data_IF_461332628697
#
_entry.id   IF_461332628697
#
_cell.length_a   1.000
_cell.length_b   1.000
_cell.length_c   1.000
_cell.angle_alpha   90.00
_cell.angle_beta   90.00
_cell.angle_gamma   90.00
#
_symmetry.space_group_name_H-M   'P 1'
#
loop_
_entity.id
_entity.type
_entity.pdbx_description
1 polymer ?
#
# COMPACT_ATOMS: atom_id res chain seq x y z
N UNK A 1 -36.90 -1.14 -27.13
CA UNK A 1 -38.13 -2.38 -27.43
C UNK A 1 -37.45 -3.63 -26.73
N UNK A 2 -38.11 -4.92 -26.42
CA UNK A 2 -38.06 -5.74 -25.00
C UNK A 2 -37.31 -6.55 -26.12
N UNK A 3 -36.44 -7.33 -25.87
CA UNK A 3 -35.21 -8.15 -26.51
C UNK A 3 -36.17 -10.11 -26.65
N UNK A 4 -36.65 -10.02 -25.87
CA UNK A 4 -38.02 -11.23 -25.95
C UNK A 4 -39.33 -10.87 -25.82
N UNK A 5 -40.40 -11.10 -26.67
CA UNK A 5 -41.71 -11.28 -25.92
C UNK A 5 -42.10 -11.94 -24.91
N UNK A 6 -43.38 -11.85 -24.10
CA UNK A 6 -44.22 -12.21 -23.08
C UNK A 6 -44.26 -13.49 -23.19
N UNK A 7 -44.80 -14.07 -24.59
CA UNK A 7 -45.45 -15.41 -24.71
C UNK A 7 -43.87 -16.58 -25.07
N UNK A 8 -42.77 -15.67 -25.68
CA UNK A 8 -41.62 -16.42 -25.59
C UNK A 8 -40.84 -16.69 -23.89
N UNK A 9 -40.96 -15.90 -23.02
CA UNK A 9 -40.65 -16.33 -21.64
C UNK A 9 -41.94 -16.99 -20.54
N UNK A 10 -42.77 -16.82 -20.80
CA UNK A 10 -43.69 -17.72 -20.31
C UNK A 10 -43.56 -19.21 -21.01
N UNK A 11 -43.23 -19.55 -22.28
CA UNK A 11 -42.81 -20.85 -22.60
C UNK A 11 -41.75 -21.25 -22.38
N UNK A 12 -40.64 -20.24 -21.95
CA UNK A 12 -39.41 -20.66 -21.36
C UNK A 12 -39.16 -20.98 -20.15
N UNK A 13 -40.01 -20.24 -19.20
CA UNK A 13 -40.31 -20.54 -17.61
C UNK A 13 -41.25 -21.71 -17.70
N UNK A 14 -42.45 -22.16 -18.36
CA UNK A 14 -42.99 -23.79 -18.36
C UNK A 14 -41.92 -24.60 -18.76
N UNK A 15 -41.28 -24.01 -19.66
CA UNK A 15 -40.19 -25.74 -19.97
C UNK A 15 -39.17 -25.78 -19.17
N UNK A 16 -39.08 -24.67 -18.30
CA UNK A 16 -38.32 -25.25 -17.08
C UNK A 16 -39.31 -26.03 -16.41
N UNK A 17 -40.00 -25.37 -15.58
CA UNK A 17 -40.75 -26.27 -14.24
C UNK A 17 -41.62 -27.39 -14.82
N UNK A 18 -41.70 -27.90 -15.91
CA UNK A 18 -41.66 -29.14 -16.26
C UNK A 18 -40.90 -30.48 -16.01
N UNK A 19 -39.52 -29.76 -16.40
CA UNK A 19 -38.27 -30.46 -16.20
C UNK A 19 -37.47 -30.46 -14.96
N UNK A 20 -37.60 -30.01 -13.73
CA UNK A 20 -37.35 -29.77 -12.31
C UNK A 20 -36.13 -30.62 -11.95
N UNK A 21 -35.41 -31.40 -12.58
CA UNK A 21 -34.43 -32.61 -12.54
C UNK A 21 -33.07 -31.39 -12.00
N UNK A 22 -32.03 -32.00 -11.46
CA UNK A 22 -30.67 -30.86 -11.33
C UNK A 22 -30.36 -29.96 -12.53
N UNK A 23 -30.04 -31.00 -13.82
CA UNK A 23 -29.89 -30.09 -14.97
C UNK A 23 -30.78 -29.55 -15.48
N UNK A 24 -31.99 -29.00 -15.00
CA UNK A 24 -33.25 -28.23 -15.73
C UNK A 24 -32.93 -27.24 -16.08
N UNK A 25 -31.67 -25.74 -15.52
CA UNK A 25 -31.81 -24.81 -15.67
C UNK A 25 -30.44 -24.80 -17.42
N UNK A 26 -29.69 -25.62 -16.98
CA UNK A 26 -28.54 -26.15 -18.01
C UNK A 26 -29.57 -26.87 -19.21
N UNK A 27 -30.32 -27.69 -19.26
CA UNK A 27 -30.84 -28.17 -20.76
C UNK A 27 -31.82 -27.38 -21.34
N UNK A 28 -32.90 -26.13 -20.37
CA UNK A 28 -33.69 -25.31 -21.10
C UNK A 28 -32.49 -24.16 -21.63
N UNK A 29 -31.27 -23.82 -20.91
CA UNK A 29 -30.27 -22.58 -21.14
C UNK A 29 -29.94 -22.99 -22.87
N UNK A 30 -29.34 -24.62 -23.07
CA UNK A 30 -29.12 -24.97 -23.88
C UNK A 30 -30.19 -25.04 -24.82
N UNK A 31 -31.38 -25.65 -24.83
CA UNK A 31 -32.58 -25.58 -25.59
C UNK A 31 -32.92 -24.10 -26.23
N UNK A 32 -32.79 -23.12 -25.50
CA UNK A 32 -33.39 -21.70 -25.92
C UNK A 32 -32.50 -20.80 -26.16
N UNK A 33 -31.00 -21.58 -26.26
CA UNK A 33 -29.46 -20.33 -26.62
C UNK A 33 -29.77 -19.31 -25.88
N UNK A 34 -30.06 -19.61 -24.38
CA UNK A 34 -29.68 -18.38 -23.58
C UNK A 34 -28.76 -18.31 -22.21
N UNK A 35 -28.31 -17.28 -21.61
CA UNK A 35 -27.57 -17.70 -20.48
C UNK A 35 -28.50 -18.12 -19.01
N UNK A 36 -28.40 -18.94 -18.66
CA UNK A 36 -28.76 -19.93 -17.03
C UNK A 36 -28.97 -18.74 -16.22
N UNK A 37 -28.11 -17.48 -16.22
CA UNK A 37 -28.91 -16.08 -15.57
C UNK A 37 -29.82 -15.14 -15.67
N UNK A 38 -30.32 -15.40 -16.73
CA UNK A 38 -31.39 -15.12 -17.74
C UNK A 38 -32.73 -16.00 -17.54
N UNK A 39 -32.60 -17.35 -17.57
CA UNK A 39 -33.78 -18.23 -16.81
C UNK A 39 -33.91 -18.22 -15.58
N UNK A 40 -33.03 -18.17 -14.75
CA UNK A 40 -33.11 -18.27 -13.70
C UNK A 40 -33.60 -16.98 -12.73
N UNK A 41 -33.51 -15.59 -13.40
CA UNK A 41 -34.18 -14.61 -13.43
C UNK A 41 -35.86 -14.79 -13.75
N UNK A 42 -35.89 -15.28 -14.80
CA UNK A 42 -37.50 -15.41 -15.43
C UNK A 42 -38.33 -16.10 -14.42
N UNK A 43 -37.71 -17.55 -14.03
CA UNK A 43 -38.35 -18.15 -13.64
C UNK A 43 -38.42 -17.32 -11.85
N UNK A 44 -37.48 -16.48 -11.04
CA UNK A 44 -37.74 -16.08 -10.26
C UNK A 44 -38.59 -15.28 -9.82
N UNK A 45 -39.05 -14.63 -11.36
CA UNK A 45 -39.70 -13.13 -11.28
C UNK A 45 -40.90 -13.97 -11.56
N UNK A 46 -41.02 -15.11 -12.72
CA UNK A 46 -42.89 -15.67 -12.63
C UNK A 46 -42.99 -16.69 -11.43
N UNK A 47 -42.19 -17.13 -10.63
CA UNK A 47 -42.88 -17.87 -8.86
C UNK A 47 -43.10 -16.64 -8.01
N UNK A 48 -42.91 -14.99 -8.00
CA UNK A 48 -42.69 -13.96 -6.83
C UNK A 48 -43.93 -13.10 -7.82
N UNK A 49 -44.55 -13.17 -9.40
CA UNK A 49 -45.39 -12.13 -9.54
C UNK A 49 -46.23 -12.75 -10.67
N UNK A 50 -46.05 -14.41 -11.02
CA UNK A 50 -46.87 -15.11 -11.85
C UNK A 50 -46.97 -14.79 -13.38
N UNK A 51 -47.35 -14.56 -14.12
CA UNK A 51 -47.51 -14.21 -15.71
C UNK A 51 -47.30 -13.00 -15.87
N UNK A 52 -47.94 -12.00 -14.94
CA UNK A 52 -47.68 -10.46 -14.87
C UNK A 52 -46.63 -9.95 -14.51
N UNK A 53 -45.43 -10.65 -14.06
CA UNK A 53 -43.99 -10.47 -13.72
C UNK A 53 -43.20 -10.58 -14.93
N UNK A 54 -43.54 -11.26 -16.30
CA UNK A 54 -43.02 -11.35 -17.33
C UNK A 54 -43.48 -9.86 -18.37
N UNK A 55 -44.29 -9.78 -18.33
CA UNK A 55 -44.56 -8.79 -19.22
C UNK A 55 -43.62 -7.46 -19.25
N UNK A 56 -43.29 -6.96 -20.64
CA UNK A 56 -42.70 -5.98 -20.93
C UNK A 56 -43.36 -5.01 -20.18
N UNK A 57 -42.53 -3.88 -19.57
CA UNK A 57 -42.76 -2.84 -18.69
C UNK A 57 -43.13 -1.38 -19.48
N UNK A 58 -44.32 -1.54 -19.64
CA UNK A 58 -45.17 -0.26 -20.27
C UNK A 58 -44.76 1.53 -19.64
N UNK A 59 -44.40 1.36 -18.53
CA UNK A 59 -44.14 2.86 -17.91
C UNK A 59 -42.75 2.87 -16.86
N UNK A 60 -42.36 3.45 -16.90
CA UNK A 60 -41.16 3.65 -15.60
C UNK A 60 -41.57 3.91 -14.56
N UNK A 61 -41.63 3.05 -13.79
CA UNK A 61 -41.74 3.17 -12.53
C UNK A 61 -40.65 3.87 -11.95
N UNK A 62 -41.03 5.05 -11.07
CA UNK A 62 -40.06 5.42 -10.25
C UNK A 62 -40.06 5.41 -8.75
N UNK A 63 -38.88 4.95 -8.02
CA UNK A 63 -38.91 4.59 -6.63
C UNK A 63 -38.23 5.72 -5.66
N UNK A 64 -38.75 5.85 -4.75
CA UNK A 64 -38.34 6.97 -3.89
C UNK A 64 -36.73 6.85 -3.31
N UNK A 65 -36.57 7.97 -2.83
CA UNK A 65 -34.83 7.37 -2.47
C UNK A 65 -34.87 6.67 -0.96
N UNK A 66 -36.07 6.92 -0.36
CA UNK A 66 -36.13 6.17 1.33
C UNK A 66 -36.32 4.47 0.66
N UNK A 67 -37.06 4.34 -0.13
CA UNK A 67 -37.22 2.75 -0.45
C UNK A 67 -36.27 2.16 -1.72
N UNK A 68 -35.58 2.81 -2.07
CA UNK A 68 -34.31 2.29 -2.62
C UNK A 68 -32.85 1.93 -1.66
N UNK A 69 -32.74 3.05 -0.38
CA UNK A 69 -32.10 2.82 0.60
C UNK A 69 -32.79 1.75 1.52
N UNK A 70 -34.08 1.12 1.31
CA UNK A 70 -34.13 0.45 2.76
C UNK A 70 -34.10 -0.81 1.85
N UNK A 71 -34.19 -1.25 0.47
CA UNK A 71 -33.96 -2.13 -0.47
C UNK A 71 -32.58 -2.63 -0.18
N UNK A 72 -31.45 -1.04 -0.13
CA UNK A 72 -29.79 -1.51 -0.43
C UNK A 72 -29.53 -1.86 1.25
N UNK A 73 -30.18 -1.27 1.76
CA UNK A 73 -29.56 -1.68 3.26
C UNK A 73 -30.10 -2.75 3.36
N UNK A 74 -31.19 -3.36 2.98
CA UNK A 74 -31.55 -4.87 3.54
C UNK A 74 -30.73 -6.08 2.63
N UNK A 75 -30.40 -5.78 1.70
CA UNK A 75 -29.13 -6.42 1.00
C UNK A 75 -28.10 -6.57 1.74
N UNK A 76 -27.28 -5.60 2.38
CA UNK A 76 -25.97 -5.23 2.86
C UNK A 76 -26.11 -5.74 4.14
N UNK A 77 -27.10 -5.71 4.86
CA UNK A 77 -26.70 -6.04 6.51
C UNK A 77 -27.45 -7.24 6.30
N UNK A 78 -28.61 -7.74 5.88
CA UNK A 78 -29.00 -9.43 6.03
C UNK A 78 -28.31 -10.39 4.94
N UNK A 79 -27.24 -9.99 4.27
CA UNK A 79 -26.64 -10.77 3.30
C UNK A 79 -27.30 -11.42 2.36
N UNK A 80 -28.51 -10.56 1.74
CA UNK A 80 -29.52 -11.51 0.63
C UNK A 80 -28.86 -11.07 -1.05
N UNK A 81 -28.73 -12.32 -1.20
CA UNK A 81 -28.84 -12.09 -3.04
C UNK A 81 -29.57 -11.12 -3.64
N UNK A 82 -29.12 -10.69 -5.11
CA UNK A 82 -29.82 -9.61 -5.47
C UNK A 82 -31.22 -10.52 -6.49
N UNK A 83 -31.43 -12.12 -6.43
CA UNK A 83 -32.50 -12.53 -6.94
C UNK A 83 -33.41 -12.35 -5.27
N UNK A 84 -32.67 -12.91 -4.14
CA UNK A 84 -33.78 -12.67 -3.22
C UNK A 84 -34.26 -11.62 -2.47
N UNK A 85 -33.75 -10.27 -2.99
CA UNK A 85 -34.03 -9.26 -2.62
C UNK A 85 -35.34 -8.81 -3.86
N UNK A 86 -35.09 -9.11 -5.06
CA UNK A 86 -36.37 -9.08 -6.07
C UNK A 86 -37.32 -9.68 -5.66
N UNK A 87 -37.24 -10.72 -5.08
CA UNK A 87 -38.70 -11.59 -4.45
C UNK A 87 -39.19 -10.91 -3.31
N UNK A 88 -37.95 -10.78 -2.42
CA UNK A 88 -38.61 -10.13 -1.18
C UNK A 88 -39.70 -8.67 -1.29
N UNK A 89 -38.81 -7.62 -2.12
CA UNK A 89 -39.12 -6.68 -3.19
C UNK A 89 -40.02 -6.73 -3.64
N UNK A 90 -41.11 -8.01 -4.18
CA UNK A 90 -41.77 -7.79 -5.32
C UNK A 90 -41.13 -7.02 -6.61
N UNK A 91 -39.63 -7.25 -7.05
CA UNK A 91 -38.82 -6.43 -8.42
C UNK A 91 -39.17 -6.88 -9.02
N UNK A 92 -38.97 -6.14 -10.50
CA UNK A 92 -39.49 -6.65 -11.86
C UNK A 92 -37.68 -6.97 -12.20
N UNK A 93 -36.80 -6.05 -12.26
CA UNK A 93 -35.76 -6.02 -12.60
C UNK A 93 -34.33 -6.14 -11.57
N UNK A 94 -33.35 -7.65 -11.92
CA UNK A 94 -32.26 -7.56 -11.21
C UNK A 94 -31.02 -6.12 -11.09
N UNK A 95 -31.13 -5.78 -12.88
CA UNK A 95 -30.01 -4.33 -13.37
C UNK A 95 -30.82 -2.96 -12.38
N UNK A 96 -31.70 -3.16 -12.05
CA UNK A 96 -32.21 -1.64 -11.10
C UNK A 96 -31.63 -1.88 -9.79
N UNK A 97 -31.71 -3.47 -9.31
CA UNK A 97 -31.22 -3.29 -7.74
C UNK A 97 -28.97 -3.66 -7.79
N UNK A 98 -28.78 -3.76 -8.97
CA UNK A 98 -27.31 -4.03 -9.52
C UNK A 98 -26.90 -2.47 -9.22
N UNK A 99 -27.75 -1.68 -10.00
CA UNK A 99 -27.23 0.08 -10.03
C UNK A 99 -27.26 0.98 -9.03
N UNK A 100 -28.32 0.66 -8.06
CA UNK A 100 -28.62 1.42 -6.82
C UNK A 100 -27.10 0.85 -5.97
N UNK A 101 -26.79 -0.60 -5.56
CA UNK A 101 -26.13 -1.28 -4.76
C UNK A 101 -24.79 -0.49 -5.30
N UNK A 102 -24.30 -0.51 -6.36
CA UNK A 102 -22.85 0.22 -6.68
C UNK A 102 -23.12 1.71 -6.81
N UNK A 103 -24.08 2.43 -6.75
CA UNK A 103 -24.13 4.04 -6.60
C UNK A 103 -24.37 4.16 -4.71
N UNK A 104 -24.91 3.36 -4.22
CA UNK A 104 -24.53 3.32 -2.80
C UNK A 104 -23.19 3.39 -2.34
N UNK A 105 -22.91 1.91 -2.93
CA UNK A 105 -20.98 2.08 -2.99
C UNK A 105 -20.00 3.06 -3.02
N UNK A 106 -20.49 4.12 -4.18
CA UNK A 106 -19.59 4.85 -4.61
C UNK A 106 -20.13 6.46 -3.81
N UNK A 107 -20.87 6.24 -3.48
CA UNK A 107 -21.54 7.89 -3.15
C UNK A 107 -22.47 8.19 -2.21
N UNK A 108 -22.68 6.80 -1.30
CA UNK A 108 -23.35 6.60 -0.04
C UNK A 108 -25.09 7.28 -0.18
N UNK A 109 -25.97 7.47 0.50
CA UNK A 109 -27.08 8.00 0.15
C UNK A 109 -27.35 9.07 -0.87
N UNK A 110 -26.49 9.99 -1.21
CA UNK A 110 -26.80 10.79 -1.98
C UNK A 110 -26.28 10.36 -3.51
N UNK A 111 -25.88 9.16 -3.71
CA UNK A 111 -26.13 8.26 -5.11
C UNK A 111 -27.22 7.82 -5.57
N UNK A 112 -28.31 7.60 -4.55
CA UNK A 112 -29.88 6.92 -4.95
C UNK A 112 -30.71 8.20 -5.71
N UNK A 113 -30.37 9.53 -4.57
CA UNK A 113 -31.04 10.89 -5.24
C UNK A 113 -31.29 10.96 -6.73
N UNK A 114 -32.35 10.74 -7.03
CA UNK A 114 -32.77 11.29 -8.25
C UNK A 114 -31.80 12.87 -8.94
N UNK A 115 -31.12 12.83 -9.49
CA UNK A 115 -30.32 13.93 -10.03
C UNK A 115 -31.43 14.58 -11.32
N UNK A 116 -31.88 15.88 -11.13
CA UNK A 116 -32.61 16.82 -11.65
C UNK A 116 -32.25 16.76 -13.42
N UNK A 117 -33.25 16.28 -14.06
CA UNK A 117 -33.13 16.51 -15.45
C UNK A 117 -33.85 17.26 -16.30
N UNK A 118 -32.48 17.90 -16.48
CA UNK A 118 -33.12 19.50 -17.89
C UNK A 118 -31.44 19.55 -18.78
N UNK A 119 -31.91 19.79 -19.44
CA UNK A 119 -30.64 20.60 -20.83
C UNK A 119 -29.75 21.55 -19.32
N UNK A 120 -29.08 21.59 -19.27
CA UNK A 120 -28.20 22.75 -18.55
C UNK A 120 -28.73 23.93 -19.30
N UNK A 121 -29.26 25.15 -18.81
CA UNK A 121 -29.69 26.35 -19.86
C UNK A 121 -28.42 26.35 -20.15
N UNK A 122 -28.27 27.09 -21.69
CA UNK A 122 -27.12 27.66 -22.63
C UNK A 122 -26.46 28.83 -21.48
N UNK A 123 -25.39 28.31 -21.43
CA UNK A 123 -24.34 29.81 -20.82
C UNK A 123 -24.66 30.92 -21.72
N UNK A 124 -25.19 32.29 -21.33
CA UNK A 124 -25.02 33.04 -21.81
C UNK A 124 -23.45 33.40 -22.39
N UNK A 125 -23.47 33.91 -23.62
CA UNK A 125 -21.33 33.79 -24.34
C UNK A 125 -21.52 35.14 -23.81
N UNK A 126 -20.61 34.84 -22.80
CA UNK A 126 -19.77 36.04 -22.02
C UNK A 126 -19.41 36.97 -22.44
N UNK A 127 -20.72 38.47 -22.00
CA UNK A 127 -20.59 39.62 -22.24
C UNK A 127 -19.21 40.30 -22.25
N UNK A 128 -18.08 40.18 -22.96
CA UNK A 128 -16.86 41.07 -22.88
C UNK A 128 -17.46 42.21 -22.38
N UNK A 129 -16.84 42.52 -20.86
CA UNK A 129 -17.02 44.27 -20.69
C UNK A 129 -16.59 45.43 -21.13
N UNK A 130 -17.09 46.11 -21.75
CA UNK A 130 -16.32 47.38 -23.12
C UNK A 130 -15.91 48.00 -21.42
N UNK A 131 -14.38 47.63 -21.27
CA UNK A 131 -14.02 48.73 -20.53
C UNK A 131 -13.78 49.98 -20.55
N UNK A 132 -14.88 51.30 -19.65
CA UNK A 132 -14.76 51.86 -19.86
C UNK A 132 -13.42 52.82 -19.31
N UNK A 133 -12.41 53.16 -20.17
CA UNK A 133 -11.51 54.31 -19.52
C UNK A 133 -12.01 55.04 -18.59
N UNK A 134 -11.03 54.76 -17.67
CA UNK A 134 -11.34 56.02 -16.29
C UNK A 134 -11.09 57.39 -16.60
N UNK A 135 -11.74 58.47 -15.84
CA UNK A 135 -10.79 59.73 -16.50
C UNK A 135 -9.72 59.79 -15.96
N UNK A 136 -9.00 59.23 -14.72
CA UNK A 136 -7.75 58.96 -14.81
C UNK A 136 -6.90 58.47 -15.87
N UNK A 137 -7.09 57.59 -16.92
CA UNK A 137 -6.73 56.66 -17.71
C UNK A 137 -6.23 57.93 -18.67
N UNK A 138 -7.52 58.65 -19.55
CA UNK A 138 -7.50 59.79 -20.19
C UNK A 138 -6.14 60.95 -19.73
N UNK A 139 -5.87 60.61 -18.81
CA UNK A 139 -5.08 62.14 -18.10
C UNK A 139 -3.61 61.44 -17.87
N UNK A 140 -3.25 60.41 -18.22
CA UNK A 140 -1.82 59.96 -18.19
C UNK A 140 -1.12 59.99 -19.35
N UNK A 141 -0.22 60.32 -19.55
CA UNK A 141 0.94 60.81 -20.73
C UNK A 141 0.98 59.56 -21.48
N UNK A 142 1.78 59.24 -22.67
CA UNK A 142 2.49 58.20 -23.43
C UNK A 142 2.78 57.14 -22.65
N UNK A 143 4.40 57.69 -21.90
CA UNK A 143 5.44 57.30 -20.90
C UNK A 143 4.72 56.70 -19.87
N UNK A 144 3.95 57.12 -19.04
CA UNK A 144 3.02 56.50 -18.24
C UNK A 144 2.06 55.46 -18.45
N UNK A 145 1.56 55.55 -19.60
CA UNK A 145 0.81 53.85 -20.09
C UNK A 145 1.76 53.16 -20.37
N UNK A 146 2.69 53.76 -21.35
CA UNK A 146 3.86 52.56 -21.82
C UNK A 146 4.50 51.69 -20.52
N UNK A 147 4.67 53.00 -19.33
CA UNK A 147 5.36 52.12 -18.24
C UNK A 147 4.45 51.15 -17.00
N UNK A 148 3.11 51.62 -17.13
CA UNK A 148 2.16 51.01 -16.88
C UNK A 148 1.82 49.49 -17.34
N UNK A 149 1.86 49.51 -19.02
CA UNK A 149 1.77 48.18 -19.64
C UNK A 149 3.36 47.20 -19.49
N UNK A 150 4.48 47.90 -19.33
CA UNK A 150 5.31 47.08 -18.52
C UNK A 150 5.40 46.80 -17.26
N UNK A 151 5.05 47.29 -16.16
CA UNK A 151 4.51 46.44 -14.86
C UNK A 151 3.44 45.57 -15.31
N UNK A 152 2.34 45.57 -15.57
CA UNK A 152 0.76 45.03 -15.94
C UNK A 152 1.67 43.66 -16.62
N UNK A 153 2.65 43.30 -17.56
CA UNK A 153 3.21 42.51 -18.77
C UNK A 153 4.14 42.01 -17.59
N UNK A 154 5.06 42.52 -16.34
CA UNK A 154 5.66 41.60 -15.36
C UNK A 154 4.61 40.57 -14.68
N UNK A 155 3.79 41.78 -14.10
CA UNK A 155 2.60 41.21 -13.15
C UNK A 155 1.87 39.87 -13.62
N UNK A 156 1.33 39.20 -14.83
CA UNK A 156 0.95 38.54 -15.67
C UNK A 156 1.95 37.53 -15.56
N UNK A 157 3.11 38.18 -15.97
CA UNK A 157 4.35 37.07 -16.42
C UNK A 157 4.73 36.30 -14.89
N UNK A 158 4.64 36.81 -13.81
CA UNK A 158 5.28 36.77 -12.29
C UNK A 158 4.17 35.52 -11.95
N UNK A 159 2.43 35.85 -12.04
CA UNK A 159 1.28 35.16 -12.01
C UNK A 159 0.84 33.92 -12.85
N UNK A 160 1.54 33.70 -13.85
CA UNK A 160 1.86 32.94 -14.71
C UNK A 160 3.00 31.50 -13.98
N UNK A 161 3.42 31.42 -13.22
CA UNK A 161 4.31 31.12 -12.11
C UNK A 161 4.44 30.09 -11.40
N UNK A 162 2.97 30.86 -10.09
CA UNK A 162 2.51 30.95 -9.00
C UNK A 162 1.77 29.56 -8.81
N UNK A 163 0.95 28.88 -9.79
CA UNK A 163 0.24 27.14 -9.78
C UNK A 163 1.93 26.61 -9.81
N UNK A 164 3.55 26.94 -9.10
CA UNK A 164 3.93 26.08 -8.49
C UNK A 164 4.71 26.24 -7.76
N UNK A 165 4.36 27.96 -6.92
CA UNK A 165 5.73 28.08 -5.60
C UNK A 165 5.62 26.98 -4.54
N UNK A 166 4.15 26.51 -4.10
CA UNK A 166 3.90 25.85 -3.09
C UNK A 166 4.40 24.19 -3.26
N UNK A 167 4.08 23.84 -4.26
CA UNK A 167 4.10 22.66 -5.02
C UNK A 167 6.06 22.47 -5.20
N UNK A 168 6.42 23.73 -5.88
CA UNK A 168 8.16 23.33 -5.97
C UNK A 168 8.85 23.64 -5.09
N UNK A 169 8.30 24.65 -3.79
CA UNK A 169 9.14 24.56 -2.52
C UNK A 169 9.37 23.79 -1.89
N UNK A 170 7.96 22.95 -1.60
CA UNK A 170 8.04 21.59 -1.23
C UNK A 170 9.02 20.49 -2.15
N UNK A 171 8.93 20.47 -3.13
CA UNK A 171 9.79 19.61 -4.30
C UNK A 171 11.08 19.97 -3.86
N UNK A 172 11.49 21.07 -3.88
CA UNK A 172 12.84 21.85 -3.63
C UNK A 172 13.38 21.74 -2.18
N UNK A 173 12.97 21.37 -1.32
CA UNK A 173 12.90 21.99 0.05
C UNK A 173 13.18 23.52 0.00
N UNK A 174 13.27 24.31 -0.27
CA UNK A 174 13.81 25.78 -0.49
C UNK A 174 12.51 26.50 0.10
N UNK A 175 13.07 27.58 1.10
CA UNK A 175 11.97 28.44 1.98
C UNK A 175 11.63 29.27 0.26
N UNK A 176 9.81 29.24 0.45
CA UNK A 176 9.21 30.75 0.07
C UNK A 176 9.49 31.50 -0.93
N UNK A 177 10.51 32.18 -0.25
CA UNK A 177 11.39 33.53 -0.38
C UNK A 177 11.96 33.05 -1.68
N UNK A 178 12.92 32.05 -1.33
CA UNK A 178 14.09 31.64 -2.13
C UNK A 178 13.81 31.25 -3.98
N UNK A 179 12.91 30.47 -3.70
CA UNK A 179 12.03 29.89 -4.49
C UNK A 179 11.58 31.64 -5.61
N UNK A 180 10.68 32.12 -4.91
CA UNK A 180 10.44 33.53 -5.66
C UNK A 180 11.74 34.38 -6.20
N UNK A 181 12.58 34.38 -4.85
CA UNK A 181 13.49 35.22 -6.12
C UNK A 181 14.59 34.22 -7.28
N UNK A 182 14.17 33.23 -7.23
CA UNK A 182 14.90 32.24 -8.27
C UNK A 182 13.76 32.90 -9.80
N UNK A 183 12.46 33.12 -9.10
CA UNK A 183 11.07 33.41 -10.76
C UNK A 183 11.88 34.84 -11.15
N UNK A 184 12.26 35.92 -9.90
CA UNK A 184 12.31 36.76 -10.04
C UNK A 184 13.40 36.97 -10.76
N UNK A 185 14.96 36.40 -10.46
CA UNK A 185 15.76 36.03 -11.56
C UNK A 185 15.63 35.70 -12.93
N UNK A 186 14.89 34.61 -13.43
CA UNK A 186 14.63 34.43 -14.47
C UNK A 186 13.91 35.25 -15.44
N UNK A 187 12.77 35.60 -14.56
CA UNK A 187 12.05 37.12 -15.17
C UNK A 187 13.02 38.25 -15.89
N UNK A 188 13.55 38.44 -14.62
CA UNK A 188 14.95 39.41 -14.81
C UNK A 188 15.34 39.74 -16.49
N UNK A 189 15.46 38.63 -17.37
CA UNK A 189 16.08 38.94 -18.77
C UNK A 189 15.33 39.35 -19.52
N UNK A 190 13.70 39.42 -19.20
CA UNK A 190 12.83 40.25 -19.73
C UNK A 190 12.12 41.31 -19.24
N UNK A 191 11.91 41.35 -18.03
CA UNK A 191 11.27 42.39 -17.41
C UNK A 191 12.21 43.32 -16.25
N UNK A 192 11.88 44.24 -16.09
CA UNK A 192 12.32 45.31 -15.17
C UNK A 192 12.74 44.64 -13.69
N UNK A 193 13.73 44.85 -12.83
CA UNK A 193 13.36 44.33 -11.72
C UNK A 193 12.87 45.27 -10.69
N UNK A 194 12.62 46.68 -10.73
CA UNK A 194 11.73 47.17 -9.90
C UNK A 194 10.37 46.82 -10.29
N UNK A 195 9.47 46.41 -11.82
CA UNK A 195 8.04 45.87 -11.46
C UNK A 195 8.68 44.54 -10.71
N UNK A 196 9.32 43.50 -11.17
CA UNK A 196 9.41 42.36 -10.06
C UNK A 196 9.26 42.19 -8.71
N UNK A 197 9.95 43.01 -8.22
CA UNK A 197 10.23 43.35 -7.01
C UNK A 197 8.28 43.71 -6.38
N UNK A 198 7.85 44.67 -6.66
CA UNK A 198 6.86 45.40 -6.76
C UNK A 198 5.54 44.11 -6.94
N UNK A 199 5.66 43.23 -7.84
CA UNK A 199 4.29 42.39 -8.22
C UNK A 199 4.99 40.78 -7.01
N UNK A 200 5.89 40.57 -6.76
CA UNK A 200 6.75 39.67 -5.64
C UNK A 200 6.17 39.97 -4.36
N UNK A 201 5.68 41.61 -4.15
CA UNK A 201 5.79 41.94 -2.60
C UNK A 201 7.43 41.80 -2.00
N UNK A 202 8.74 41.60 -2.95
CA UNK A 202 9.85 41.23 -1.67
C UNK A 202 10.71 42.31 -2.15
N UNK A 203 11.38 42.33 -0.88
CA UNK A 203 12.28 43.74 -0.41
C UNK A 203 13.40 43.05 -1.16
N UNK A 204 13.89 44.47 -1.26
CA UNK A 204 15.31 44.38 -2.72
C UNK A 204 16.61 44.06 -2.40
N UNK A 205 16.68 43.75 -0.83
CA UNK A 205 17.96 43.59 0.26
C UNK A 205 17.75 41.78 -0.18
N UNK A 206 16.08 41.63 0.15
CA UNK A 206 15.75 39.88 0.57
C UNK A 206 16.64 39.29 -1.09
N UNK A 207 15.98 39.92 -2.20
CA UNK A 207 16.64 39.53 -3.40
C UNK A 207 18.19 39.33 -3.75
N UNK A 208 18.68 39.97 -3.23
CA UNK A 208 20.27 40.44 -3.37
C UNK A 208 20.74 39.37 -2.63
N UNK A 209 20.09 39.05 -1.51
CA UNK A 209 20.83 37.85 -0.63
C UNK A 209 20.46 36.90 -1.53
N UNK A 210 19.49 36.54 -1.84
CA UNK A 210 19.25 35.07 -2.28
C UNK A 210 19.93 35.20 -3.32
N UNK A 211 20.24 36.36 -4.45
CA UNK A 211 21.07 36.11 -5.50
C UNK A 211 22.46 35.51 -5.36
N UNK A 212 22.65 35.96 -4.23
CA UNK A 212 24.33 35.53 -3.52
C UNK A 212 24.52 34.85 -3.23
N UNK A 213 23.35 33.99 -2.09
CA UNK A 213 23.52 33.08 -1.51
C UNK A 213 23.55 31.66 -2.96
N UNK A 214 22.34 31.93 -4.10
CA UNK A 214 22.56 30.88 -5.11
C UNK A 214 24.03 31.17 -5.95
N UNK A 215 24.54 31.91 -5.79
CA UNK A 215 26.28 31.61 -6.14
C UNK A 215 26.98 31.13 -5.18
N UNK A 216 27.08 30.68 -4.10
CA UNK A 216 28.06 30.13 -3.11
C UNK A 216 27.57 28.65 -3.66
N UNK A 217 28.87 27.62 -3.37
CA UNK A 217 29.12 26.30 -3.73
C UNK A 217 27.83 25.67 -2.53
N UNK A 218 26.86 24.65 -2.90
CA UNK A 218 26.47 24.13 -1.40
C UNK A 218 27.39 23.30 -0.28
N UNK A 219 27.62 23.83 0.82
CA UNK A 219 28.15 23.24 1.54
C UNK A 219 27.90 22.12 1.97
N UNK A 220 26.91 21.50 1.47
CA UNK A 220 26.46 19.99 1.27
C UNK A 220 27.07 19.28 0.76
N UNK A 221 27.46 19.34 -0.74
CA UNK A 221 27.56 18.68 -2.06
C UNK A 221 28.40 17.69 -1.70
N UNK A 222 29.00 17.51 -0.68
CA UNK A 222 29.83 16.11 -0.28
C UNK A 222 29.20 15.26 0.11
N UNK A 223 28.46 15.67 1.16
CA UNK A 223 27.47 14.81 1.74
C UNK A 223 26.54 14.30 1.38
N UNK A 224 25.79 15.48 0.53
CA UNK A 224 24.92 14.44 -0.35
C UNK A 224 25.54 13.47 -1.04
N UNK A 225 26.59 13.82 -1.85
CA UNK A 225 27.23 12.40 -2.58
C UNK A 225 27.16 10.90 -1.55
N UNK A 226 27.71 11.18 -0.77
CA UNK A 226 27.95 10.39 0.48
C UNK A 226 26.39 9.80 1.09
N UNK A 227 25.21 10.57 1.30
CA UNK A 227 24.28 10.23 1.45
C UNK A 227 23.24 9.07 0.30
N UNK A 228 24.07 10.04 -1.32
CA UNK A 228 23.28 8.65 -2.30
C UNK A 228 24.26 7.84 -2.19
N UNK A 229 25.63 7.63 -2.33
CA UNK A 229 26.14 6.57 -2.34
C UNK A 229 25.67 5.74 -1.36
N UNK A 230 25.30 5.84 -0.51
CA UNK A 230 25.10 4.99 1.16
C UNK A 230 23.74 4.71 0.49
N UNK A 231 23.05 5.06 0.12
CA UNK A 231 21.54 4.96 -0.43
C UNK A 231 21.33 3.94 -1.53
N UNK A 232 22.01 4.08 -2.56
CA UNK A 232 22.17 3.07 -3.56
C UNK A 232 22.65 1.87 -3.28
N UNK A 233 24.23 1.48 -2.90
CA UNK A 233 24.46 0.79 -2.08
C UNK A 233 23.66 -0.27 -1.14
N UNK A 234 22.94 0.32 -0.83
CA UNK A 234 21.39 -0.38 0.15
C UNK A 234 20.34 -0.29 -0.55
N UNK A 235 20.36 -0.01 -1.89
CA UNK A 235 19.05 -0.13 -2.55
C UNK A 235 17.82 0.37 -2.21
N UNK A 236 18.16 1.66 -1.98
CA UNK A 236 16.96 2.55 -1.15
C UNK A 236 16.11 1.83 -0.08
N UNK A 237 16.58 0.62 0.95
CA UNK A 237 16.32 0.37 2.16
C UNK A 237 16.69 1.14 3.27
N UNK A 238 17.59 2.22 3.01
CA UNK A 238 17.92 2.83 4.40
C UNK A 238 17.15 3.88 4.54
N UNK A 239 16.29 4.15 5.48
CA UNK A 239 16.01 6.19 5.59
C UNK A 239 16.68 6.57 6.47
N UNK A 240 16.81 7.81 6.68
CA UNK A 240 17.51 8.73 7.12
C UNK A 240 18.33 8.55 8.82
N UNK A 241 17.83 7.50 9.22
CA UNK A 241 18.30 6.90 10.25
C UNK A 241 19.19 6.41 10.30
N UNK A 242 19.14 5.32 9.72
CA UNK A 242 20.21 4.25 8.75
C UNK A 242 21.17 4.93 8.39
N UNK A 243 20.76 5.50 7.56
CA UNK A 243 21.82 6.86 6.95
C UNK A 243 23.02 7.55 7.91
N UNK A 244 22.24 7.76 8.41
CA UNK A 244 23.17 8.76 9.71
C UNK A 244 24.10 7.87 10.49
N UNK A 245 23.73 6.67 10.86
CA UNK A 245 24.62 5.62 11.45
C UNK A 245 25.45 5.54 10.52
N UNK A 246 25.32 4.83 9.28
CA UNK A 246 26.18 4.34 7.97
C UNK A 246 27.07 5.01 8.14
N UNK A 247 26.97 6.90 8.19
CA UNK A 247 27.65 8.24 7.94
C UNK A 247 28.94 7.87 9.53
N UNK A 248 27.97 7.72 10.35
CA UNK A 248 28.81 7.69 11.62
C UNK A 248 29.70 6.76 11.49
N UNK A 249 29.57 5.74 10.82
CA UNK A 249 30.21 4.42 10.77
C UNK A 249 31.80 4.52 10.43
N UNK A 250 31.48 5.42 8.64
CA UNK A 250 32.27 5.89 7.66
C UNK A 250 33.12 7.17 8.65
N UNK A 251 32.78 7.55 10.08
CA UNK A 251 33.72 8.66 10.94
C UNK A 251 33.18 10.32 10.68
N UNK A 252 31.79 10.30 9.91
CA UNK A 252 31.16 11.52 10.06
C UNK A 252 30.19 11.37 11.19
N UNK A 253 30.13 12.95 12.39
CA UNK A 253 29.35 13.17 13.45
C UNK A 253 28.04 14.02 12.95
N UNK A 254 26.84 13.53 12.61
CA UNK A 254 25.74 14.93 11.34
C UNK A 254 24.83 14.28 12.28
N UNK A 255 24.08 15.11 11.98
CA UNK A 255 22.71 15.41 13.36
C UNK A 255 21.65 14.73 12.45
N UNK A 256 20.78 13.77 12.85
CA UNK A 256 20.11 13.01 11.94
C UNK A 256 19.21 13.74 11.46
N UNK A 257 18.31 15.16 12.15
CA UNK A 257 17.90 16.02 11.12
C UNK A 257 18.26 17.17 10.04
N UNK A 258 19.95 16.55 10.15
CA UNK A 258 20.65 17.50 8.82
C UNK A 258 20.09 16.75 7.72
N UNK A 259 20.58 15.18 8.23
CA UNK A 259 20.98 13.57 7.18
C UNK A 259 19.09 14.28 6.17
N UNK A 260 18.21 13.53 7.36
CA UNK A 260 16.87 13.65 6.71
C UNK A 260 16.69 14.89 6.53
N UNK A 261 16.54 16.34 6.35
CA UNK A 261 16.43 17.32 5.30
C UNK A 261 16.79 17.13 4.55
N UNK A 262 18.32 17.05 3.83
CA UNK A 262 18.94 16.82 2.83
C UNK A 262 18.70 15.22 1.67
N UNK A 263 18.10 14.61 2.61
CA UNK A 263 17.47 12.97 1.79
C UNK A 263 16.01 13.82 1.29
N UNK A 264 15.36 14.39 1.93
CA UNK A 264 14.19 15.40 1.75
C UNK A 264 14.10 16.20 0.28
N UNK A 265 15.33 16.66 0.56
CA UNK A 265 16.03 17.80 -0.70
C UNK A 265 16.16 17.30 -2.47
N UNK A 266 16.92 15.96 -1.81
CA UNK A 266 17.27 14.95 -2.89
C UNK A 266 16.02 13.69 -3.51
N UNK A 267 14.77 14.24 -2.41
CA UNK A 267 13.83 12.94 -2.98
C UNK A 267 14.11 11.51 -2.43
N UNK A 268 15.12 11.21 -1.51
CA UNK A 268 15.41 9.53 -1.61
C UNK A 268 14.33 9.53 0.01
N UNK A 269 13.66 8.92 -0.54
CA UNK A 269 12.38 7.91 0.56
C UNK A 269 13.16 6.35 1.05
N UNK A 270 13.16 6.05 1.75
CA UNK A 270 13.42 4.42 2.08
C UNK A 270 11.93 3.23 2.16
N UNK A 271 11.59 2.30 1.22
CA UNK A 271 10.91 1.17 1.28
C UNK A 271 10.09 0.95 3.12
N UNK A 272 8.81 1.74 3.28
CA UNK A 272 7.79 1.74 4.43
C UNK A 272 7.02 0.16 4.22
N UNK A 273 7.35 -0.23 5.19
CA UNK A 273 6.10 -1.55 5.88
C UNK A 273 4.82 -1.35 5.51
N UNK A 274 3.94 -1.80 3.93
CA UNK A 274 2.83 -1.88 4.24
C UNK A 274 2.14 -2.60 5.68
N UNK A 275 1.14 -1.66 6.71
CA UNK A 275 0.49 -2.46 7.70
C UNK A 275 -0.62 -3.53 6.93
N UNK A 276 -0.57 -4.40 7.54
CA UNK A 276 -1.69 -5.25 6.90
C UNK A 276 -2.71 -5.61 8.07
N UNK A 277 -4.49 -5.73 7.73
CA UNK A 277 -5.23 -6.30 9.01
C UNK A 277 -5.21 -7.88 9.29
N UNK A 278 -5.13 -8.57 10.23
CA UNK A 278 -5.04 -10.08 10.57
C UNK A 278 -6.54 -10.23 11.49
N UNK A 279 -7.02 -11.24 11.51
CA UNK A 279 -8.05 -11.98 11.90
C UNK A 279 -8.17 -13.61 11.96
N UNK A 280 -7.62 -14.50 12.74
CA UNK A 280 -7.44 -15.62 12.75
C UNK A 280 -8.19 -16.92 13.95
N UNK A 281 -8.84 -17.92 13.90
CA UNK A 281 -9.73 -18.76 14.21
C UNK A 281 -9.31 -20.06 13.95
N UNK A 282 -9.26 -20.99 15.17
CA UNK A 282 -9.50 -22.69 15.27
C UNK A 282 -7.94 -23.26 15.24
N UNK A 283 -8.35 -24.76 16.23
CA UNK A 283 -7.42 -25.67 17.08
C UNK A 283 -7.29 -27.03 15.78
N UNK A 284 -6.15 -27.72 15.96
CA UNK A 284 -5.79 -28.91 15.87
C UNK A 284 -4.48 -29.36 16.82
N UNK A 285 -4.60 -30.31 17.28
CA UNK A 285 -3.09 -30.81 18.05
C UNK A 285 -2.72 -30.46 19.59
N UNK A 286 -1.60 -31.29 19.68
CA UNK A 286 -0.51 -31.36 21.09
C UNK A 286 -0.09 -30.02 21.23
N UNK A 287 0.14 -29.42 21.98
CA UNK A 287 0.76 -28.44 22.37
C UNK A 287 1.63 -28.26 23.34
N UNK A 288 2.15 -27.82 23.49
CA UNK A 288 3.74 -27.24 24.38
C UNK A 288 3.69 -26.05 25.47
N UNK A 289 3.78 -26.09 26.70
CA UNK A 289 3.72 -24.60 27.49
C UNK A 289 4.40 -22.96 26.81
N UNK A 290 4.16 -22.15 27.15
CA UNK A 290 4.65 -20.87 26.24
C UNK A 290 5.69 -20.59 27.35
N UNK A 291 7.10 -20.66 27.40
CA UNK A 291 8.06 -20.95 28.01
C UNK A 291 8.78 -19.36 27.93
N UNK A 292 8.58 -19.09 26.72
CA UNK A 292 9.38 -17.68 26.29
C UNK A 292 8.52 -16.25 27.03
N UNK A 293 7.21 -16.66 27.03
CA UNK A 293 6.60 -15.71 27.75
C UNK A 293 7.11 -13.84 27.10
N UNK A 294 7.15 -13.57 26.22
CA UNK A 294 7.61 -12.18 25.30
C UNK A 294 8.59 -11.37 25.97
N UNK A 295 9.61 -12.54 26.53
CA UNK A 295 11.21 -12.13 26.90
C UNK A 295 11.86 -12.62 25.84
N UNK A 296 11.65 -11.85 24.96
CA UNK A 296 12.37 -11.61 23.44
C UNK A 296 14.52 -11.19 23.88
N UNK A 297 14.76 -10.64 24.66
CA UNK A 297 15.81 -10.32 24.75
C UNK A 297 16.53 -11.62 25.40
N UNK A 298 17.95 -11.39 24.88
CA UNK A 298 19.14 -12.77 25.19
C UNK A 298 20.46 -12.29 25.73
N UNK A 299 21.18 -12.27 26.50
CA UNK A 299 22.37 -11.84 27.37
C UNK A 299 23.61 -12.46 26.55
N UNK A 300 23.67 -13.69 25.66
CA UNK A 300 24.67 -14.07 25.18
C UNK A 300 23.84 -14.88 24.23
N UNK A 301 24.67 -15.51 22.77
CA UNK A 301 24.41 -16.05 21.94
C UNK A 301 23.46 -17.11 21.96
N UNK A 302 22.92 -18.06 21.38
CA UNK A 302 22.27 -19.23 21.36
C UNK A 302 21.28 -19.99 22.78
N UNK A 303 20.97 -18.59 23.37
CA UNK A 303 20.18 -18.87 24.70
C UNK A 303 18.44 -18.55 24.05
N UNK A 304 18.22 -18.40 22.92
CA UNK A 304 17.06 -17.85 22.11
C UNK A 304 16.84 -18.45 21.30
N UNK A 305 15.83 -18.82 20.93
CA UNK A 305 15.96 -19.05 19.48
C UNK A 305 14.63 -18.70 19.11
N UNK A 306 14.21 -18.22 17.75
CA UNK A 306 12.75 -18.25 17.46
C UNK A 306 12.54 -18.98 15.78
N UNK A 307 11.32 -19.64 15.61
CA UNK A 307 11.51 -20.04 14.04
C UNK A 307 9.50 -19.72 13.86
N UNK A 308 9.18 -20.14 12.75
CA UNK A 308 8.57 -19.52 11.98
C UNK A 308 8.52 -20.02 10.43
N UNK A 309 7.23 -20.36 9.43
CA UNK A 309 7.20 -20.68 7.97
C UNK A 309 6.59 -19.27 7.98
N UNK A 310 7.00 -18.83 6.69
CA UNK A 310 6.12 -17.93 5.82
C UNK A 310 6.19 -18.57 4.04
N UNK A 311 5.08 -18.43 3.49
CA UNK A 311 4.69 -18.63 2.22
C UNK A 311 5.22 -17.31 1.41
N UNK A 312 5.89 -16.88 0.42
CA UNK A 312 5.79 -16.51 -1.20
C UNK A 312 5.00 -16.89 -2.37
N UNK A 313 4.69 -16.25 -2.96
CA UNK A 313 3.34 -16.62 -4.06
C UNK A 313 3.70 -15.87 -5.59
N UNK A 314 4.73 -16.42 -6.29
CA UNK A 314 5.08 -15.96 -7.55
C UNK A 314 4.13 -16.65 -8.83
N UNK A 315 3.45 -16.04 -9.63
CA UNK A 315 2.89 -16.53 -10.49
C UNK A 315 2.20 -17.64 -10.49
N UNK A 316 1.90 -18.03 -9.39
CA UNK A 316 0.92 -19.18 -8.98
C UNK A 316 1.87 -20.07 -8.16
N UNK A 317 2.70 -20.21 -8.35
CA UNK A 317 3.93 -20.71 -7.76
C UNK A 317 4.38 -20.42 -6.26
N UNK A 318 4.59 -21.23 -5.72
CA UNK A 318 4.97 -20.98 -3.93
C UNK A 318 6.30 -21.43 -3.70
N UNK A 319 6.29 -20.52 -2.88
CA UNK A 319 7.53 -20.51 -1.89
C UNK A 319 7.79 -20.30 -0.44
N UNK A 320 8.13 -21.53 0.14
CA UNK A 320 8.27 -21.28 1.99
C UNK A 320 9.45 -21.38 2.12
N UNK A 321 9.49 -20.29 3.32
CA UNK A 321 10.80 -20.36 4.14
C UNK A 321 10.69 -20.35 5.29
N UNK A 322 11.46 -21.07 5.73
CA UNK A 322 11.64 -21.96 7.31
C UNK A 322 12.93 -21.46 7.78
N UNK A 323 13.12 -19.88 8.72
CA UNK A 323 13.76 -19.74 9.52
C UNK A 323 14.00 -19.87 10.76
N UNK A 324 15.52 -20.17 11.37
CA UNK A 324 15.69 -19.81 12.61
C UNK A 324 16.32 -18.53 12.72
N UNK A 325 15.82 -17.47 14.39
CA UNK A 325 16.23 -16.57 14.28
C UNK A 325 17.13 -16.61 15.99
N UNK A 326 18.46 -16.17 16.23
CA UNK A 326 19.37 -15.50 17.47
C UNK A 326 18.33 -14.76 17.56
N UNK A 327 17.46 -14.53 18.85
CA UNK A 327 17.14 -13.26 19.85
C UNK A 327 18.22 -12.53 20.47
N UNK A 328 19.68 -12.43 20.26
CA UNK A 328 20.56 -11.42 21.38
C UNK A 328 21.25 -10.74 20.31
N UNK A 329 21.05 -11.17 18.39
CA UNK A 329 21.71 -10.19 17.67
C UNK A 329 20.38 -10.14 16.60
N UNK A 330 19.51 -10.91 16.69
CA UNK A 330 18.25 -11.34 15.51
C UNK A 330 18.85 -11.88 14.33
N UNK A 331 20.24 -12.42 14.41
CA UNK A 331 21.00 -13.04 13.18
C UNK A 331 19.95 -14.18 12.93
N UNK A 332 19.49 -14.52 11.58
CA UNK A 332 19.59 -15.64 10.96
C UNK A 332 20.61 -16.51 10.60
N UNK A 333 20.51 -17.61 11.64
CA UNK A 333 21.70 -19.00 11.96
C UNK A 333 21.38 -20.28 10.69
N UNK A 334 20.07 -20.34 10.40
CA UNK A 334 19.79 -21.64 9.67
C UNK A 334 18.63 -21.19 9.27
N UNK A 335 18.35 -21.69 7.87
CA UNK A 335 17.11 -21.72 6.96
C UNK A 335 17.22 -22.23 5.98
N UNK A 336 16.06 -22.54 5.71
CA UNK A 336 15.61 -23.80 4.73
C UNK A 336 14.80 -22.86 3.55
N UNK A 337 14.33 -23.49 2.47
CA UNK A 337 13.73 -22.94 1.30
C UNK A 337 12.74 -24.13 0.64
N UNK A 338 11.61 -24.16 0.41
CA UNK A 338 11.03 -25.60 -0.54
C UNK A 338 9.81 -24.51 -0.99
N UNK A 339 9.87 -25.47 -2.22
CA UNK A 339 8.00 -24.54 -3.08
C UNK A 339 7.05 -25.59 -2.21
N UNK A 340 7.43 -26.75 -1.48
CA UNK A 340 5.94 -27.29 -0.94
C UNK A 340 6.12 -27.01 0.18
N UNK A 341 5.19 -27.20 1.21
CA UNK A 341 5.24 -27.13 3.04
C UNK A 341 5.47 -28.62 3.40
N UNK A 342 6.17 -29.14 3.34
CA UNK A 342 6.82 -30.09 3.87
C UNK A 342 6.96 -30.60 5.14
N UNK A 343 7.46 -31.26 5.79
CA UNK A 343 8.32 -31.40 6.94
C UNK A 343 9.44 -31.54 6.70
N UNK A 344 10.06 -32.07 5.82
CA UNK A 344 11.42 -31.81 5.44
C UNK A 344 12.35 -30.37 5.45
N UNK A 345 11.42 -29.34 5.04
CA UNK A 345 11.71 -27.61 5.45
C UNK A 345 12.01 -27.61 6.88
N UNK A 346 11.24 -28.26 7.85
CA UNK A 346 11.37 -27.79 9.20
C UNK A 346 12.83 -28.83 9.82
N UNK A 347 12.68 -30.34 9.18
CA UNK A 347 13.55 -30.85 9.60
C UNK A 347 14.95 -30.36 9.15
N UNK A 348 15.21 -29.99 8.01
CA UNK A 348 16.67 -29.87 7.47
C UNK A 348 16.69 -28.62 7.57
N UNK A 349 16.08 -27.42 8.18
CA UNK A 349 16.46 -26.38 9.09
C UNK A 349 17.15 -26.57 10.26
N UNK A 350 16.16 -27.79 11.14
CA UNK A 350 16.25 -27.77 12.63
C UNK A 350 17.89 -28.36 12.50
N UNK A 351 18.00 -29.67 11.82
CA UNK A 351 19.69 -30.07 11.53
C UNK A 351 20.30 -28.90 11.33
N UNK A 352 20.30 -28.05 10.48
CA UNK A 352 21.30 -27.10 10.35
C UNK A 352 21.38 -26.29 11.21
N UNK A 353 20.80 -25.99 12.39
CA UNK A 353 20.78 -25.10 12.96
C UNK A 353 21.96 -26.07 14.56
N UNK A 354 20.82 -27.39 14.31
CA UNK A 354 21.73 -28.04 16.06
C UNK A 354 23.06 -28.09 15.70
N UNK A 355 23.39 -28.30 14.29
CA UNK A 355 25.14 -28.36 13.76
C UNK A 355 25.80 -26.87 13.63
N UNK A 356 25.58 -26.10 14.25
CA UNK A 356 26.25 -24.65 14.82
C UNK A 356 25.83 -24.71 16.00
N UNK A 357 25.64 -25.62 16.89
CA UNK A 357 25.69 -25.25 18.20
C UNK A 357 26.93 -25.89 18.57
N UNK A 358 27.48 -24.99 19.90
CA UNK A 358 28.61 -25.75 20.70
C UNK A 358 27.78 -26.92 21.43
N UNK A 359 28.94 -28.00 22.24
CA UNK A 359 28.42 -28.76 22.97
C UNK A 359 27.81 -28.41 24.48
N UNK A 360 27.97 -27.33 24.76
CA UNK A 360 27.20 -26.46 26.39
C UNK A 360 25.93 -25.88 25.86
N UNK A 361 25.67 -25.77 24.10
CA UNK A 361 24.93 -24.27 23.60
C UNK A 361 23.12 -25.34 24.56
N UNK A 362 22.22 -24.77 24.57
CA UNK A 362 21.26 -25.15 25.29
C UNK A 362 20.04 -24.38 24.70
N UNK A 363 20.08 -23.88 24.02
CA UNK A 363 18.84 -22.89 23.37
C UNK A 363 17.25 -22.97 24.35
N UNK A 364 16.70 -21.85 24.48
CA UNK A 364 15.05 -22.17 24.34
C UNK A 364 15.12 -21.98 22.85
N UNK A 365 14.30 -22.97 22.06
CA UNK A 365 13.79 -23.00 20.50
C UNK A 365 12.32 -22.32 20.62
N UNK A 366 11.37 -21.50 19.95
CA UNK A 366 10.55 -20.62 20.27
C UNK A 366 9.96 -21.06 18.79
N UNK A 367 8.49 -21.10 18.67
CA UNK A 367 7.82 -21.60 17.37
C UNK A 367 6.33 -21.28 17.49
N UNK A 368 5.22 -21.02 16.32
CA UNK A 368 3.85 -21.06 16.70
C UNK A 368 3.62 -22.46 16.65
N UNK A 369 2.29 -23.08 16.88
CA UNK A 369 1.72 -24.07 17.39
C UNK A 369 1.52 -24.56 15.85
N UNK A 370 2.06 -24.19 14.75
CA UNK A 370 2.02 -25.19 13.14
C UNK A 370 2.39 -26.36 13.74
N UNK A 371 1.56 -27.28 12.84
CA UNK A 371 1.37 -29.36 12.88
C UNK A 371 3.16 -29.77 12.76
N UNK A 372 3.93 -28.95 12.13
CA UNK A 372 5.60 -29.39 11.61
C UNK A 372 6.21 -29.49 13.00
N UNK A 373 5.82 -28.11 13.90
CA UNK A 373 6.68 -28.12 15.62
C UNK A 373 5.77 -28.96 16.40
N UNK A 374 4.67 -29.31 16.08
CA UNK A 374 4.12 -30.64 16.75
C UNK A 374 4.54 -31.97 16.91
N UNK A 375 5.25 -32.14 15.81
CA UNK A 375 5.71 -33.71 15.59
C UNK A 375 6.77 -34.35 16.04
N UNK A 376 6.82 -35.87 16.38
CA UNK A 376 7.41 -36.29 17.06
C UNK A 376 8.82 -36.59 17.34
N UNK A 377 8.99 -36.51 15.99
CA UNK A 377 10.71 -36.50 15.21
C UNK A 377 11.24 -34.83 16.29
N UNK A 378 10.40 -34.08 15.60
CA UNK A 378 10.97 -32.88 16.05
C UNK A 378 11.11 -32.24 17.49
N UNK A 379 10.67 -32.59 18.53
CA UNK A 379 10.72 -33.04 19.51
C UNK A 379 11.52 -34.14 20.09
N UNK A 380 11.98 -34.90 19.62
CA UNK A 380 12.83 -35.79 19.74
C UNK A 380 13.90 -35.15 19.70
N UNK A 381 14.67 -34.63 18.62
CA UNK A 381 15.38 -33.97 18.21
C UNK A 381 15.71 -32.81 19.17
N UNK A 382 15.07 -31.90 19.69
CA UNK A 382 15.32 -31.25 20.55
C UNK A 382 15.52 -31.93 21.74
N UNK A 383 14.87 -32.94 22.60
CA UNK A 383 15.15 -33.01 23.90
C UNK A 383 16.70 -34.01 23.38
N UNK A 384 16.82 -35.01 22.37
CA UNK A 384 18.15 -35.48 22.45
C UNK A 384 19.44 -34.65 22.44
N UNK A 385 19.38 -32.97 22.10
CA UNK A 385 20.47 -32.11 22.04
C UNK A 385 20.19 -30.74 22.76
N UNK A 386 18.99 -31.23 24.07
CA UNK A 386 19.19 -30.66 25.46
C UNK A 386 18.15 -29.49 25.02
N UNK A 387 18.21 -28.79 23.85
CA UNK A 387 16.77 -27.64 23.23
C UNK A 387 15.46 -28.08 24.03
N UNK A 388 15.20 -26.87 24.40
CA UNK A 388 13.68 -26.45 25.21
C UNK A 388 13.32 -25.91 24.35
N UNK A 389 12.07 -26.52 24.40
CA UNK A 389 10.36 -26.54 23.02
C UNK A 389 9.81 -25.39 23.42
N UNK A 390 9.46 -24.01 23.75
CA UNK A 390 8.35 -23.20 23.68
C UNK A 390 7.63 -23.26 22.31
N UNK A 391 6.57 -22.87 22.71
CA UNK A 391 5.38 -22.92 21.71
C UNK A 391 4.29 -21.23 21.97
N UNK A 392 4.36 -20.65 21.33
CA UNK A 392 3.22 -19.44 21.78
C UNK A 392 1.78 -19.94 21.70
N UNK A 393 0.96 -19.00 22.49
CA UNK A 393 -0.86 -19.15 22.82
C UNK A 393 -0.97 -18.98 21.09
N UNK A 394 -1.99 -20.45 20.77
CA UNK A 394 -2.90 -19.71 19.57
C UNK A 394 -3.47 -18.38 19.23
N UNK A 395 -3.44 -17.73 18.20
CA UNK A 395 -4.11 -16.86 17.87
C UNK A 395 -3.29 -15.50 18.57
N UNK A 396 -2.50 -15.86 18.88
CA UNK A 396 -0.78 -14.72 19.89
C UNK A 396 0.08 -13.98 18.81
N UNK A 397 0.03 -14.02 17.97
CA UNK A 397 0.89 -13.17 17.31
C UNK A 397 1.91 -12.35 17.99
N UNK A 398 1.79 -11.64 19.43
CA UNK A 398 2.86 -10.68 20.03
C UNK A 398 3.95 -12.18 20.52
N UNK A 399 3.43 -13.21 20.91
CA UNK A 399 4.50 -14.47 21.17
C UNK A 399 5.40 -14.75 20.36
N UNK A 400 5.55 -13.87 19.03
CA UNK A 400 6.12 -14.66 18.34
C UNK A 400 6.88 -13.28 17.16
N UNK A 401 6.73 -12.13 17.66
CA UNK A 401 6.47 -10.68 17.15
C UNK A 401 8.05 -11.20 16.69
N UNK A 402 9.20 -11.24 17.03
CA UNK A 402 10.47 -11.11 16.40
C UNK A 402 10.75 -11.54 14.94
N UNK A 403 10.48 -12.65 14.90
CA UNK A 403 10.20 -13.90 13.55
C UNK A 403 9.34 -13.09 12.61
N UNK A 404 8.02 -12.46 12.95
CA UNK A 404 6.94 -11.51 12.22
C UNK A 404 7.42 -10.32 12.02
N UNK A 405 8.29 -9.63 13.00
CA UNK A 405 9.34 -8.13 12.33
C UNK A 405 9.89 -8.57 11.20
N UNK A 406 10.68 -10.09 11.28
CA UNK A 406 11.59 -10.02 10.57
C UNK A 406 11.02 -10.28 9.15
N UNK A 407 9.86 -11.37 8.93
CA UNK A 407 8.82 -11.63 7.48
C UNK A 407 8.64 -10.34 6.82
N UNK A 408 7.81 -9.34 8.20
CA UNK A 408 7.38 -8.24 7.50
C UNK A 408 8.89 -6.91 6.82
N UNK A 409 9.97 -7.23 7.21
CA UNK A 409 10.92 -6.41 6.83
C UNK A 409 11.67 -7.27 5.70
N UNK A 410 11.74 -8.76 5.59
CA UNK A 410 11.94 -9.63 4.17
C UNK A 410 11.37 -9.15 3.10
N UNK A 411 9.71 -9.38 3.38
CA UNK A 411 9.07 -9.00 2.48
C UNK A 411 8.90 -7.74 1.58
N UNK A 412 8.91 -6.54 2.58
CA UNK A 412 8.76 -5.13 2.15
C UNK A 412 10.36 -4.71 1.55
N UNK A 413 11.42 -5.04 1.69
CA UNK A 413 12.94 -4.97 1.31
C UNK A 413 13.16 -6.07 0.35
N UNK A 414 12.65 -7.01 -0.26
CA UNK A 414 12.78 -7.56 -0.94
C UNK A 414 11.82 -8.60 -1.83
N UNK A 415 10.85 -8.56 -1.45
CA UNK A 415 9.17 -9.01 -2.43
C UNK A 415 8.34 -7.93 -3.06
N UNK A 416 7.91 -7.25 -2.08
CA UNK A 416 6.49 -6.29 -2.43
C UNK A 416 6.98 -5.23 -3.57
N UNK A 417 8.06 -5.15 -3.57
CA UNK A 417 8.85 -3.59 -4.74
C UNK A 417 9.39 -4.46 -5.87
N UNK A 418 9.61 -6.05 -6.05
CA UNK A 418 10.12 -6.42 -7.04
C UNK A 418 9.41 -7.47 -7.69
N UNK A 419 10.02 -7.31 -9.14
CA UNK A 419 9.08 -8.60 -10.07
C UNK A 419 10.04 -9.30 -10.26
N UNK A 420 9.29 -11.06 -10.39
CA UNK A 420 10.05 -11.82 -10.11
C UNK A 420 9.77 -12.67 -11.63
N UNK A 421 10.98 -13.24 -12.31
CA UNK A 421 10.45 -14.17 -13.31
C UNK A 421 10.03 -15.62 -13.07
N UNK A 422 10.76 -16.14 -11.99
CA UNK A 422 10.28 -17.57 -11.51
C UNK A 422 10.55 -17.56 -9.98
N UNK A 423 10.57 -18.67 -9.53
CA UNK A 423 10.35 -19.31 -8.08
C UNK A 423 12.40 -19.23 -8.00
N UNK A 424 12.81 -19.91 -9.16
CA UNK A 424 14.12 -20.05 -9.08
C UNK A 424 14.60 -18.34 -8.55
N UNK A 425 14.48 -17.68 -9.57
CA UNK A 425 15.06 -16.27 -9.04
C UNK A 425 14.57 -15.54 -7.86
N UNK A 426 13.15 -15.93 -7.00
CA UNK A 426 13.11 -15.68 -5.92
C UNK A 426 13.79 -16.39 -4.59
N UNK A 427 14.34 -17.32 -5.05
CA UNK A 427 14.91 -18.22 -4.40
C UNK A 427 15.99 -18.15 -4.10
N UNK A 428 16.63 -17.67 -5.04
CA UNK A 428 18.51 -16.81 -5.00
C UNK A 428 18.61 -15.39 -4.57
N UNK A 429 17.22 -14.64 -4.63
CA UNK A 429 17.34 -13.44 -4.20
C UNK A 429 17.05 -13.33 -2.82
N UNK A 430 16.14 -14.30 -1.63
CA UNK A 430 16.11 -14.81 -0.72
C UNK A 430 17.14 -14.96 0.23
N UNK A 431 18.05 -15.77 -0.39
CA UNK A 431 19.21 -16.11 -0.25
C UNK A 431 20.05 -15.10 0.35
N UNK A 432 20.42 -14.07 -0.67
CA UNK A 432 21.11 -13.08 -0.68
C UNK A 432 21.01 -12.28 -0.01
N UNK A 433 19.33 -11.86 -0.11
CA UNK A 433 18.68 -11.30 1.03
C UNK A 433 19.44 -11.25 2.24
N UNK A 434 19.46 -12.45 2.44
CA UNK A 434 19.14 -13.11 4.52
C UNK A 434 21.38 -13.10 4.44
N UNK A 435 21.75 -13.39 3.96
CA UNK A 435 23.39 -12.78 4.10
C UNK A 435 23.34 -11.59 4.02
N UNK A 436 22.92 -10.93 2.61
CA UNK A 436 22.89 -9.03 3.28
C UNK A 436 22.52 -8.76 5.01
N UNK A 437 20.98 -9.36 5.08
CA UNK A 437 20.56 -8.77 6.44
C UNK A 437 21.21 -9.40 7.72
N UNK A 438 22.18 -10.27 7.65
CA UNK A 438 23.00 -11.05 8.57
C UNK A 438 24.35 -10.07 8.64
N UNK A 439 24.60 -9.80 7.39
CA UNK A 439 26.05 -9.51 7.30
C UNK A 439 26.86 -7.74 6.95
N UNK A 440 25.26 -6.82 6.44
CA UNK A 440 25.74 -5.71 5.96
C UNK A 440 24.26 -4.89 6.57
N UNK A 441 23.04 -5.61 6.89
CA UNK A 441 22.28 -4.22 6.76
C UNK A 441 21.97 -4.00 8.74
N UNK A 442 22.67 -2.78 8.56
CA UNK A 442 22.67 -2.36 10.22
C UNK A 442 21.15 -2.05 11.01
N UNK A 443 21.37 -2.55 12.12
CA UNK A 443 19.99 -2.31 13.44
C UNK A 443 20.44 -1.21 14.11
N UNK A 444 19.62 -0.37 14.19
CA UNK A 444 19.15 1.02 15.24
C UNK A 444 19.65 0.51 16.86
N UNK A 445 18.84 -0.40 17.05
CA UNK A 445 19.14 -1.10 18.55
C UNK A 445 20.60 -1.80 18.72
N UNK A 446 20.73 -2.04 17.58
CA UNK A 446 22.51 -2.96 17.64
C UNK A 446 23.76 -1.39 17.38
N UNK A 447 22.91 0.03 17.78
CA UNK A 447 23.97 0.64 17.78
C UNK A 447 24.70 1.34 16.07
N UNK A 448 23.85 0.81 14.94
CA UNK A 448 24.95 0.30 13.24
C UNK A 448 25.39 -0.21 13.14
N UNK A 449 25.28 -1.27 14.06
CA UNK A 449 25.55 -2.77 13.80
C UNK A 449 25.06 -4.00 12.81
N UNK A 450 25.72 -4.62 12.08
CA UNK A 450 24.95 -5.67 11.46
C UNK A 450 24.59 -6.74 12.57
N UNK A 451 23.49 -8.21 12.59
CA UNK A 451 23.33 -9.11 13.45
C UNK A 451 25.05 -10.10 13.70
N UNK A 452 25.58 -10.07 12.45
CA UNK A 452 27.13 -10.78 13.18
C UNK A 452 27.92 -9.72 12.98
N UNK A 453 28.27 -8.87 12.55
CA UNK A 453 29.09 -7.88 13.39
C UNK A 453 29.31 -7.29 14.96
N UNK A 454 27.75 -7.73 15.24
CA UNK A 454 27.72 -7.32 16.66
C UNK A 454 27.81 -8.35 17.95
N UNK A 455 27.65 -9.94 16.76
CA UNK A 455 28.20 -11.26 17.54
C UNK A 455 29.57 -10.86 17.69
N UNK A 456 30.07 -10.59 16.71
CA UNK A 456 31.68 -10.83 16.87
C UNK A 456 32.20 -9.97 17.70
N UNK A 457 31.78 -9.14 17.30
CA UNK A 457 32.68 -7.92 18.63
C UNK A 457 31.72 -8.21 19.87
N UNK A 458 30.87 -8.84 20.64
CA UNK A 458 30.50 -8.90 21.60
C UNK A 458 31.18 -10.22 22.31
N UNK A 459 31.87 -11.19 20.82
CA UNK A 459 32.62 -12.48 21.27
C UNK A 459 34.31 -11.84 21.71
N UNK A 460 34.72 -10.66 20.72
CA UNK A 460 35.81 -10.04 21.22
C UNK A 460 35.66 -9.03 22.48
N UNK A 461 34.44 -9.08 23.27
CA UNK A 461 34.80 -8.12 24.48
C UNK A 461 34.29 -8.94 25.46
N UNK A 462 34.41 -10.13 25.53
CA UNK A 462 33.77 -11.40 26.20
C UNK A 462 35.07 -11.71 26.76
#
# INVERSE_FOLDING_TARGET
MAKYSQQFKLEVVQNYLSNKNDDGFRKTANKYKLDRATIRQWVAIYQTLGEDGLKPQSHRITYSTEFKLKVVLKILNDGLSLIDALRFFKLKEVGTLSTWLRKYQAHGIDGLKSKPKGRPKQMPKPQRPRIKTSQEDRNKTQEQLLEELAYLRAEVAYLKKPESLDSEAQRTGKSRTATAARFISELRQSYQLRHLLRTSEMARSTYFYHEQQSKREDKYSDLKQQIKAIYHKHKGRYGYRRITLALKNLGFTINHKCVQRLMQSMQLRSCIRAVKYRSYKGQIGKIAKNVLQRQFKADKPNQKWVTDVTEFNVRGEKLYLSPIMDLFNGEIIAFQLQRRPLFGLVKDMLKDAIAKLSSNDKPIIHSDQGWQYQMRFYQQQLQQHGLIQSMSRKGNCLDNASMESFFGILKSECFYGEEFNSVEELEQTVKEYIHYYNHERIKVKLKGLSPVEYRTQSLKAA
#
